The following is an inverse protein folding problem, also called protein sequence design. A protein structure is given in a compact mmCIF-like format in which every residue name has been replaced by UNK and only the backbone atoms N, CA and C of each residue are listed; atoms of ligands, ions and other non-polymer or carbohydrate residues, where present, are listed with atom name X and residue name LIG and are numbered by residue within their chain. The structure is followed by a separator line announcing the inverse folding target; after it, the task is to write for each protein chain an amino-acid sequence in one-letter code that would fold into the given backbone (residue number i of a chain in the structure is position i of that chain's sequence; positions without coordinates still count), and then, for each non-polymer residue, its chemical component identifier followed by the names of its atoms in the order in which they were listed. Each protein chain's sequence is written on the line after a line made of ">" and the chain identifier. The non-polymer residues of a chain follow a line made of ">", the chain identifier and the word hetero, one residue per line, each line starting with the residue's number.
data_IF_727668187079
#
_entry.id   IF_727668187079
#
_cell.length_a   1.000
_cell.length_b   1.000
_cell.length_c   1.000
_cell.angle_alpha   90.00
_cell.angle_beta   90.00
_cell.angle_gamma   90.00
#
_symmetry.space_group_name_H-M   'P 1'
#
loop_
_entity.id
_entity.type
_entity.pdbx_description
1 polymer ?
#
# COMPACT_ATOMS: atom_id res chain seq x y z
N UNK A 1 -7.16 25.08 -9.07
CA UNK A 1 -7.31 24.16 -8.33
C UNK A 1 -5.94 22.96 -7.71
N UNK A 2 -4.64 22.67 -8.75
CA UNK A 2 -3.41 22.57 -8.56
C UNK A 2 -2.65 23.52 -7.59
N UNK A 3 -2.60 25.11 -7.81
CA UNK A 3 -2.12 25.97 -6.72
C UNK A 3 -2.62 26.12 -5.19
N UNK A 4 -3.79 25.46 -4.79
CA UNK A 4 -4.13 25.30 -3.94
C UNK A 4 -4.28 23.87 -2.89
N UNK A 5 -3.68 22.89 -3.74
CA UNK A 5 -2.98 21.62 -3.92
C UNK A 5 -1.31 21.85 -3.50
N UNK A 6 -0.69 22.66 -4.39
CA UNK A 6 0.78 23.10 -3.94
C UNK A 6 0.71 24.09 -3.00
N UNK A 7 0.40 25.06 -2.19
CA UNK A 7 0.16 25.77 -1.34
C UNK A 7 0.30 24.56 0.26
N UNK A 8 -0.98 23.35 -0.47
CA UNK A 8 -1.44 22.47 0.93
C UNK A 8 -0.02 22.05 1.17
N UNK A 9 0.77 21.37 0.04
CA UNK A 9 2.02 20.40 0.84
C UNK A 9 3.21 21.45 1.33
N UNK A 10 3.49 22.73 0.35
CA UNK A 10 3.87 23.91 1.12
C UNK A 10 3.74 24.25 2.80
N UNK A 11 2.53 24.17 2.78
CA UNK A 11 1.93 23.92 4.50
C UNK A 11 2.33 22.95 5.30
N UNK A 12 2.15 22.14 4.56
CA UNK A 12 2.40 20.51 5.14
C UNK A 12 3.91 20.93 5.63
N UNK A 13 5.02 20.41 4.45
CA UNK A 13 6.53 20.92 4.88
C UNK A 13 6.66 21.78 5.61
N UNK A 14 6.12 23.15 5.96
CA UNK A 14 6.58 23.66 7.46
C UNK A 14 6.04 23.02 8.77
N UNK A 15 4.96 22.53 8.59
CA UNK A 15 3.98 21.44 9.60
C UNK A 15 5.41 20.28 10.31
N UNK A 16 5.67 19.69 9.04
CA UNK A 16 6.79 18.76 9.27
C UNK A 16 8.05 19.30 9.72
N UNK A 17 8.09 20.11 9.30
CA UNK A 17 9.81 20.88 9.59
C UNK A 17 9.74 21.15 10.97
N UNK A 18 8.54 21.81 11.92
CA UNK A 18 7.81 22.54 12.94
C UNK A 18 7.86 21.12 14.34
N UNK A 19 6.99 20.54 13.18
CA UNK A 19 7.20 18.82 14.26
C UNK A 19 8.73 18.40 14.51
N UNK A 20 9.49 18.21 13.81
CA UNK A 20 10.56 17.85 13.40
C UNK A 20 11.75 18.39 14.29
N UNK A 21 11.68 19.53 14.54
CA UNK A 21 12.07 20.22 15.47
C UNK A 21 12.08 20.05 17.39
N UNK A 22 11.00 19.75 17.12
CA UNK A 22 10.38 19.79 18.62
C UNK A 22 10.07 17.93 18.68
N UNK A 23 10.19 17.24 18.23
CA UNK A 23 10.03 15.72 17.70
C UNK A 23 11.11 15.00 19.29
N UNK A 24 10.23 14.21 19.81
CA UNK A 24 10.79 13.16 20.92
C UNK A 24 9.97 12.57 20.72
N UNK A 25 10.95 10.67 21.34
CA UNK A 25 10.22 9.77 21.17
C UNK A 25 9.12 9.60 21.87
N UNK A 26 9.08 10.47 22.87
CA UNK A 26 7.38 10.07 24.01
C UNK A 26 6.63 10.51 23.60
N UNK A 27 6.73 12.04 22.96
CA UNK A 27 5.54 12.72 22.58
C UNK A 27 5.22 12.77 21.04
N UNK A 28 5.16 11.28 20.38
CA UNK A 28 4.61 11.06 19.14
C UNK A 28 3.51 11.42 18.91
N UNK A 29 2.77 10.89 19.67
CA UNK A 29 1.21 10.96 19.69
C UNK A 29 0.23 12.47 19.84
N UNK A 30 1.00 13.33 20.26
CA UNK A 30 0.69 14.47 20.46
C UNK A 30 1.00 15.55 18.80
N UNK A 31 2.14 15.04 18.29
CA UNK A 31 2.74 15.68 17.29
C UNK A 31 1.89 15.14 16.01
N UNK A 32 1.41 13.40 15.77
CA UNK A 32 0.73 13.63 15.21
C UNK A 32 -0.83 13.92 15.30
N UNK A 33 -1.65 14.47 16.35
CA UNK A 33 -2.50 14.80 16.38
C UNK A 33 -2.48 16.25 15.54
N UNK A 34 -1.15 16.64 15.84
CA UNK A 34 -1.52 17.96 14.71
C UNK A 34 -1.34 18.18 13.44
N UNK A 35 -0.97 16.88 12.66
CA UNK A 35 -0.96 16.22 11.33
C UNK A 35 -2.66 16.04 11.12
N UNK A 36 -2.97 14.87 12.41
CA UNK A 36 -4.57 14.49 11.62
C UNK A 36 -4.99 15.82 11.92
N UNK A 37 -5.30 16.57 12.61
CA UNK A 37 -5.75 18.29 12.78
C UNK A 37 -5.48 18.83 11.35
N UNK A 38 -4.64 18.92 10.98
CA UNK A 38 -4.13 19.83 9.83
C UNK A 38 -4.71 19.02 8.59
N UNK A 39 -4.61 17.75 8.47
CA UNK A 39 -5.28 17.07 7.00
C UNK A 39 -7.00 16.76 7.07
N UNK A 40 -7.02 16.77 8.46
CA UNK A 40 -8.80 16.74 8.58
C UNK A 40 -9.21 18.32 8.16
N UNK A 41 -8.75 19.45 8.16
CA UNK A 41 -8.77 20.19 7.56
C UNK A 41 -8.95 20.98 6.37
N UNK A 42 -8.08 20.03 5.75
CA UNK A 42 -7.76 19.74 4.60
C UNK A 42 -8.58 19.03 3.20
N UNK A 43 -9.45 18.03 4.07
CA UNK A 43 -9.97 16.76 3.15
C UNK A 43 -11.03 17.63 1.94
N UNK A 44 -11.41 18.15 2.46
CA UNK A 44 -12.82 19.23 1.50
C UNK A 44 -11.68 19.32 0.13
N UNK A 45 -10.54 19.76 0.66
CA UNK A 45 -9.67 20.06 -0.61
C UNK A 45 -9.42 18.76 -1.53
N UNK A 46 -9.10 17.76 -0.80
CA UNK A 46 -8.47 16.76 -1.17
C UNK A 46 -9.83 16.05 -2.53
N UNK A 47 -11.11 16.07 -1.46
CA UNK A 47 -12.48 15.34 -2.04
C UNK A 47 -12.57 16.09 -3.58
N UNK A 48 -12.18 17.24 -3.33
CA UNK A 48 -13.21 18.26 -4.22
C UNK A 48 -11.19 17.56 -5.38
N UNK A 49 -9.95 17.80 -4.92
CA UNK A 49 -9.06 17.69 -6.24
C UNK A 49 -9.32 16.27 -7.24
N UNK A 50 -9.92 14.88 -6.07
CA UNK A 50 -10.04 13.75 -6.67
C UNK A 50 -11.46 14.13 -7.67
N UNK A 51 -12.39 14.88 -7.55
CA UNK A 51 -13.32 14.76 -8.45
C UNK A 51 -12.83 15.72 -9.84
N UNK A 52 -11.94 16.49 -9.71
CA UNK A 52 -11.67 17.54 -10.95
C UNK A 52 -10.39 17.40 -11.35
N UNK A 53 -9.35 16.99 -10.32
CA UNK A 53 -7.88 16.56 -11.09
C UNK A 53 -7.47 14.84 -11.49
N UNK A 54 -7.77 14.46 -9.97
CA UNK A 54 -7.28 12.71 -10.43
C UNK A 54 -8.40 11.70 -10.82
N UNK A 55 -9.60 12.46 -10.58
CA UNK A 55 -10.24 11.27 -11.97
C UNK A 55 -10.48 12.09 -13.65
N UNK A 56 -10.31 11.28 -14.42
CA UNK A 56 -9.62 11.37 -15.64
C UNK A 56 -8.20 11.25 -15.85
N UNK A 57 -7.47 11.36 -14.80
CA UNK A 57 -6.06 11.61 -14.95
C UNK A 57 -4.82 10.52 -14.77
N UNK A 58 -5.43 8.96 -14.89
CA UNK A 58 -4.34 8.29 -14.85
C UNK A 58 -3.50 8.42 -14.02
N UNK A 59 -4.39 8.87 -12.68
CA UNK A 59 -3.89 8.82 -10.82
C UNK A 59 -3.33 7.45 -10.64
N UNK A 60 -1.69 7.65 -9.56
CA UNK A 60 -1.24 6.31 -8.94
C UNK A 60 -0.98 6.46 -7.86
N UNK A 61 -1.31 6.45 -6.71
CA UNK A 61 -1.19 6.55 -5.42
C UNK A 61 0.00 5.35 -4.77
N UNK A 62 0.95 5.42 -4.30
CA UNK A 62 1.82 4.23 -3.86
C UNK A 62 1.04 4.09 -2.14
N UNK A 63 1.21 3.05 -1.92
CA UNK A 63 0.20 2.87 -0.66
C UNK A 63 1.14 1.85 -0.17
N UNK A 64 0.66 1.26 1.17
CA UNK A 64 0.54 0.00 2.39
C UNK A 64 2.15 -0.13 2.22
N UNK A 65 2.85 0.61 2.30
CA UNK A 65 4.32 1.28 2.25
C UNK A 65 4.23 1.77 3.73
N UNK A 66 5.26 1.31 4.78
CA UNK A 66 5.69 2.13 6.60
C UNK A 66 6.26 3.15 6.15
N UNK A 67 7.30 3.18 4.89
CA UNK A 67 7.74 4.47 4.45
C UNK A 67 8.32 4.59 2.80
N UNK A 68 8.55 5.62 2.52
CA UNK A 68 9.16 5.90 1.00
C UNK A 68 10.58 6.35 1.32
N UNK A 69 11.45 5.07 0.84
CA UNK A 69 12.70 5.18 1.26
C UNK A 69 13.39 6.32 0.02
N UNK A 70 13.66 7.25 0.28
CA UNK A 70 14.51 7.93 -0.63
C UNK A 70 15.81 7.95 -0.83
N UNK A 71 16.11 6.89 -0.12
CA UNK A 71 17.86 6.32 -0.65
C UNK A 71 17.50 5.13 -1.59
N UNK A 72 16.61 4.40 -1.69
CA UNK A 72 16.14 3.52 -2.81
C UNK A 72 15.74 3.77 -3.88
N UNK A 73 16.28 3.75 -4.90
CA UNK A 73 16.21 3.59 -6.24
C UNK A 73 14.87 2.76 -6.86
N UNK A 74 14.53 1.66 -6.27
CA UNK A 74 13.94 0.08 -6.71
C UNK A 74 12.49 0.96 -7.19
N UNK A 75 11.53 1.90 -6.46
CA UNK A 75 10.52 2.18 -6.72
C UNK A 75 10.58 3.67 -7.60
N UNK A 76 11.50 4.09 -8.02
CA UNK A 76 11.41 5.59 -8.96
C UNK A 76 10.82 5.88 -9.85
N UNK A 77 10.64 3.77 -10.71
CA UNK A 77 9.39 4.48 -11.48
C UNK A 77 8.10 4.67 -11.40
N UNK A 78 7.95 5.02 -10.08
CA UNK A 78 6.34 5.74 -9.68
C UNK A 78 6.00 6.33 -9.93
N UNK A 79 7.62 7.89 -10.20
CA UNK A 79 7.26 9.29 -10.39
C UNK A 79 6.95 9.29 -11.84
N UNK A 80 6.71 8.38 -12.98
CA UNK A 80 6.55 8.66 -14.25
C UNK A 80 5.61 7.86 -14.47
N UNK A 81 4.80 7.08 -13.75
CA UNK A 81 3.86 6.29 -13.93
C UNK A 81 2.81 6.76 -14.27
N UNK A 82 1.73 7.50 -14.74
CA UNK A 82 0.75 8.46 -14.71
C UNK A 82 0.71 9.24 -14.93
N UNK A 83 -0.11 10.58 -15.05
CA UNK A 83 -0.54 12.05 -14.81
C UNK A 83 -0.11 12.73 -13.35
N UNK A 84 -0.49 11.65 -12.62
CA UNK A 84 -0.21 12.15 -11.05
C UNK A 84 0.12 11.32 -10.44
N UNK A 85 0.75 11.39 -9.44
CA UNK A 85 1.41 10.62 -8.75
C UNK A 85 0.89 10.60 -6.98
N UNK A 86 0.71 10.27 -6.11
CA UNK A 86 0.36 10.24 -4.62
C UNK A 86 0.73 9.18 -3.60
N UNK A 87 2.05 10.09 -3.21
CA UNK A 87 2.16 9.04 -1.51
C UNK A 87 1.28 9.35 -0.94
N UNK A 88 0.64 8.04 -0.20
CA UNK A 88 -0.36 7.66 0.40
C UNK A 88 0.56 7.92 2.05
N UNK A 89 0.63 9.19 2.47
CA UNK A 89 1.49 9.24 3.61
C UNK A 89 0.59 8.65 5.19
N UNK A 90 1.56 7.29 5.70
CA UNK A 90 1.22 6.31 6.73
C UNK A 90 1.51 7.16 7.76
N UNK A 91 1.96 8.35 8.16
CA UNK A 91 1.87 8.64 9.44
C UNK A 91 0.77 8.73 10.37
N UNK A 92 -0.19 9.16 9.74
CA UNK A 92 -2.21 8.85 10.77
C UNK A 92 -2.42 7.50 10.40
N UNK A 93 -1.81 6.77 10.11
CA UNK A 93 -2.08 5.17 10.50
C UNK A 93 -1.19 4.26 11.98
N UNK A 94 -0.16 5.37 12.22
CA UNK A 94 0.93 5.05 13.34
C UNK A 94 0.01 5.04 14.52
N UNK A 95 -0.74 6.59 13.98
CA UNK A 95 -1.58 7.32 15.42
C UNK A 95 -2.65 6.49 15.80
N UNK A 96 -3.60 5.54 15.29
CA UNK A 96 -4.51 4.70 15.88
C UNK A 96 -3.52 3.51 16.13
N UNK A 97 -3.06 3.24 15.95
CA UNK A 97 -2.11 2.02 16.77
C UNK A 97 -1.63 2.56 18.05
N UNK A 98 -0.95 3.72 18.33
CA UNK A 98 -0.17 4.68 19.43
C UNK A 98 -1.65 5.00 20.60
N UNK A 99 -2.79 5.36 19.97
CA UNK A 99 -3.64 5.61 20.57
C UNK A 99 -4.16 4.22 21.45
N UNK A 100 -4.56 3.49 20.76
CA UNK A 100 -4.48 1.90 21.54
C UNK A 100 -3.61 1.10 22.54
N UNK A 101 -3.38 1.71 23.36
CA UNK A 101 -2.32 1.64 23.98
C UNK A 101 -2.58 0.88 25.23
N UNK A 102 -3.59 0.88 25.13
CA UNK A 102 -4.56 0.42 26.50
C UNK A 102 -4.66 -1.13 26.29
N UNK A 103 -4.91 -1.86 25.13
CA UNK A 103 -4.83 -3.07 24.44
C UNK A 103 -3.67 -3.65 24.17
N UNK A 104 -2.39 -3.25 24.09
CA UNK A 104 -1.22 -3.50 23.74
C UNK A 104 -0.41 -3.76 24.99
N UNK A 105 -0.76 -4.03 25.73
CA UNK A 105 0.20 -4.34 27.11
C UNK A 105 1.07 -5.74 27.24
N UNK A 106 1.73 -6.10 25.93
CA UNK A 106 2.76 -7.13 25.67
C UNK A 106 3.45 -6.11 24.36
N UNK A 107 3.56 -5.33 23.84
CA UNK A 107 4.69 -4.62 22.62
C UNK A 107 4.70 -3.40 22.96
N UNK A 108 5.51 -3.67 24.14
CA UNK A 108 6.53 -2.18 24.21
C UNK A 108 7.71 -2.01 23.36
N UNK A 109 8.39 -3.53 22.65
CA UNK A 109 9.60 -3.15 21.87
C UNK A 109 8.87 -2.98 20.25
N UNK A 110 7.97 -3.06 19.96
CA UNK A 110 6.64 -3.11 19.37
C UNK A 110 6.79 -1.26 18.92
N UNK A 111 6.17 -0.77 20.62
CA UNK A 111 5.92 0.81 19.80
C UNK A 111 6.74 1.61 20.18
N UNK A 112 7.94 1.06 20.72
CA UNK A 112 9.46 1.72 20.31
C UNK A 112 9.83 2.07 18.86
N UNK A 113 9.57 0.57 18.56
CA UNK A 113 9.97 0.68 16.78
C UNK A 113 9.14 1.57 15.95
N UNK A 114 7.56 1.17 16.37
CA UNK A 114 6.77 2.09 15.33
C UNK A 114 7.18 3.71 15.92
N UNK A 115 7.33 4.01 16.71
CA UNK A 115 8.12 5.69 17.16
C UNK A 115 9.05 5.77 16.23
N UNK A 116 9.78 4.86 16.51
CA UNK A 116 11.23 5.27 15.71
C UNK A 116 10.89 5.09 14.07
N UNK A 117 10.08 4.41 13.08
CA UNK A 117 9.58 4.44 12.18
C UNK A 117 8.50 5.64 11.24
N UNK A 118 8.19 6.50 12.93
CA UNK A 118 7.25 7.40 12.44
C UNK A 118 8.54 8.59 12.43
N UNK A 119 9.71 8.89 13.12
CA UNK A 119 10.58 9.82 12.80
C UNK A 119 11.53 9.80 11.77
N UNK A 120 11.80 8.41 11.06
CA UNK A 120 12.07 8.17 9.91
C UNK A 120 11.29 8.34 8.45
N UNK A 121 9.99 8.13 9.23
CA UNK A 121 8.96 8.56 7.83
C UNK A 121 8.52 10.11 7.66
N UNK A 122 8.90 10.91 9.06
CA UNK A 122 8.91 12.35 8.63
C UNK A 122 10.16 13.11 7.71
N UNK A 123 11.48 12.29 8.23
CA UNK A 123 12.43 12.94 7.54
C UNK A 123 12.34 12.34 6.10
N UNK A 124 12.02 11.43 5.62
CA UNK A 124 11.82 11.01 4.33
C UNK A 124 10.64 11.54 3.40
N UNK A 125 9.62 12.34 4.10
CA UNK A 125 8.57 12.90 3.79
C UNK A 125 8.95 14.45 3.48
N UNK A 126 9.84 14.76 4.43
CA UNK A 126 10.61 16.04 4.63
C UNK A 126 11.38 16.33 3.15
N UNK A 127 12.90 15.65 2.81
CA UNK A 127 13.64 15.15 1.74
C UNK A 127 12.02 15.38 0.26
N UNK A 128 11.13 14.02 0.34
CA UNK A 128 10.27 14.32 -0.65
C UNK A 128 9.78 15.70 -1.11
N UNK A 129 9.36 16.70 -0.48
CA UNK A 129 8.14 17.87 -0.03
C UNK A 129 9.78 18.91 -0.60
N UNK A 130 10.91 18.77 -0.50
CA UNK A 130 11.93 19.79 -0.64
C UNK A 130 12.31 19.75 -1.96
N UNK A 131 12.26 18.50 -2.44
CA UNK A 131 12.07 18.36 -4.18
C UNK A 131 11.72 19.00 -4.83
N UNK A 132 10.23 19.61 -4.33
CA UNK A 132 9.01 20.28 -4.95
C UNK A 132 8.47 19.65 -6.19
N UNK A 133 8.80 17.98 -6.78
CA UNK A 133 8.46 17.35 -7.81
C UNK A 133 7.26 17.21 -8.54
N UNK A 134 7.58 17.62 -9.71
CA UNK A 134 6.05 18.20 -10.33
C UNK A 134 4.88 16.89 -10.80
N UNK A 135 3.78 17.47 -10.47
CA UNK A 135 2.52 16.64 -10.13
C UNK A 135 2.76 15.22 -9.18
N UNK A 136 3.70 15.06 -8.36
CA UNK A 136 3.46 14.71 -7.42
C UNK A 136 3.14 15.57 -6.29
N UNK A 137 2.40 14.39 -4.97
CA UNK A 137 1.85 15.09 -3.81
C UNK A 137 1.56 13.98 -2.72
N UNK A 138 2.03 14.04 -1.96
CA UNK A 138 2.10 13.36 -0.26
C UNK A 138 0.62 14.18 0.16
N UNK A 139 0.20 12.86 0.41
CA UNK A 139 -1.70 12.97 1.04
C UNK A 139 -1.89 11.75 1.80
N UNK A 140 -2.16 11.57 2.72
CA UNK A 140 -3.12 10.41 3.79
C UNK A 140 -4.13 9.64 3.15
N UNK A 141 -4.40 9.32 2.27
CA UNK A 141 -5.58 9.11 1.20
C UNK A 141 -6.37 8.04 2.49
N UNK A 142 -5.68 6.93 2.50
CA UNK A 142 -5.97 6.34 3.70
C UNK A 142 -7.03 6.73 4.78
N UNK A 143 -6.05 7.48 5.84
CA UNK A 143 -6.67 8.40 6.70
C UNK A 143 -8.43 9.50 6.27
N UNK A 144 -8.06 9.93 5.20
CA UNK A 144 -8.76 10.69 4.49
C UNK A 144 -10.39 9.80 4.56
N UNK A 145 -10.44 9.05 3.71
CA UNK A 145 -11.44 7.48 3.36
C UNK A 145 -11.61 7.93 4.67
N UNK A 146 -11.09 7.02 5.68
CA UNK A 146 -11.65 6.64 6.79
C UNK A 146 -12.38 7.57 7.14
N UNK A 147 -11.82 9.03 7.55
CA UNK A 147 -12.83 10.13 8.28
C UNK A 147 -14.06 10.54 7.57
N UNK A 148 -13.88 9.99 6.21
CA UNK A 148 -15.11 10.28 5.16
C UNK A 148 -16.35 9.12 4.86
N UNK A 149 -15.61 7.87 5.13
CA UNK A 149 -16.46 7.08 4.36
C UNK A 149 -16.81 6.40 5.60
N UNK A 150 -18.01 6.18 6.64
CA UNK A 150 -18.41 5.70 7.43
C UNK A 150 -18.77 3.84 7.14
N UNK A 151 -19.05 3.73 5.83
CA UNK A 151 -19.38 2.27 4.96
C UNK A 151 -18.04 1.61 5.56
N UNK A 152 -17.44 1.08 6.59
CA UNK A 152 -15.94 0.18 6.36
C UNK A 152 -16.90 -0.90 5.91
N UNK A 153 -15.97 -1.64 5.00
CA UNK A 153 -16.44 -3.11 4.63
C UNK A 153 -16.10 -4.19 5.52
N UNK A 154 -16.72 -4.99 6.28
CA UNK A 154 -16.19 -5.79 6.72
C UNK A 154 -15.65 -7.14 6.09
N UNK A 155 -14.40 -7.59 6.30
CA UNK A 155 -13.41 -8.46 6.01
C UNK A 155 -13.76 -9.52 6.67
N UNK A 156 -14.37 -9.85 7.45
CA UNK A 156 -14.33 -11.15 8.44
C UNK A 156 -15.71 -12.55 7.42
N UNK A 157 -16.33 -11.92 6.66
CA UNK A 157 -16.82 -13.06 5.71
C UNK A 157 -16.13 -13.77 4.71
N UNK A 158 -14.73 -12.44 4.10
CA UNK A 158 -13.85 -12.88 3.70
C UNK A 158 -13.32 -14.07 4.08
N UNK A 159 -12.24 -13.43 5.14
CA UNK A 159 -11.43 -14.09 5.59
C UNK A 159 -12.18 -15.89 6.04
N UNK A 160 -13.38 -15.87 6.82
CA UNK A 160 -14.28 -16.94 7.23
C UNK A 160 -13.96 -18.39 5.92
N UNK A 161 -13.90 -17.54 4.66
CA UNK A 161 -13.73 -18.41 3.65
C UNK A 161 -12.48 -19.17 3.53
N UNK A 162 -10.99 -19.07 4.54
CA UNK A 162 -10.19 -20.01 4.62
C UNK A 162 -10.45 -20.96 5.90
N UNK A 163 -11.34 -21.04 6.46
CA UNK A 163 -11.48 -22.16 7.61
C UNK A 163 -12.62 -22.92 7.15
N UNK A 164 -12.86 -23.74 7.66
CA UNK A 164 -13.85 -24.83 7.96
C UNK A 164 -15.15 -23.80 8.18
N UNK A 165 -16.36 -24.49 7.82
CA UNK A 165 -17.76 -23.44 7.98
C UNK A 165 -18.29 -23.35 9.86
N UNK A 166 -17.27 -24.13 10.40
CA UNK A 166 -17.70 -24.32 11.88
C UNK A 166 -16.92 -23.38 13.43
N UNK A 167 -15.93 -22.84 12.84
CA UNK A 167 -14.81 -22.38 13.54
C UNK A 167 -15.46 -21.27 14.43
N UNK A 168 -15.51 -20.89 15.65
CA UNK A 168 -15.95 -19.97 16.51
C UNK A 168 -14.45 -19.29 16.81
N UNK A 169 -14.70 -18.06 15.93
CA UNK A 169 -13.14 -16.79 16.57
C UNK A 169 -13.27 -16.11 17.54
N UNK A 170 -14.20 -16.84 18.71
CA UNK A 170 -14.25 -16.01 19.71
C UNK A 170 -13.26 -17.72 20.74
N UNK A 171 -12.79 -18.80 20.02
CA UNK A 171 -12.33 -19.94 20.52
C UNK A 171 -11.20 -20.52 20.42
N UNK A 172 -10.44 -19.61 19.37
CA UNK A 172 -9.45 -20.11 18.26
C UNK A 172 -8.40 -20.62 19.69
N UNK A 173 -8.36 -20.77 20.97
CA UNK A 173 -7.67 -21.36 21.82
C UNK A 173 -8.01 -22.49 21.98
N UNK A 174 -9.23 -23.39 21.73
CA UNK A 174 -9.65 -24.77 22.10
C UNK A 174 -8.91 -25.53 20.66
N UNK A 175 -8.53 -25.00 19.75
CA UNK A 175 -7.74 -25.54 18.52
C UNK A 175 -6.67 -26.02 18.59
N UNK A 176 -6.13 -27.07 18.81
CA UNK A 176 -4.42 -28.07 18.80
C UNK A 176 -4.10 -27.87 17.25
N UNK A 177 -4.86 -28.00 16.31
CA UNK A 177 -3.61 -28.03 14.80
C UNK A 177 -4.73 -27.15 14.35
N UNK A 178 -3.59 -26.25 13.22
CA UNK A 178 -4.02 -25.42 12.02
C UNK A 178 -4.39 -26.23 11.10
N UNK A 179 -3.86 -27.33 10.38
CA UNK A 179 -4.13 -27.83 9.83
C UNK A 179 -5.39 -28.67 9.45
N UNK A 180 -5.96 -28.64 10.87
CA UNK A 180 -7.31 -28.92 10.73
C UNK A 180 -8.57 -28.51 10.87
N UNK A 181 -8.22 -27.18 10.45
CA UNK A 181 -9.33 -26.21 10.18
C UNK A 181 -9.12 -25.37 8.85
N UNK A 182 -8.19 -25.08 8.53
CA UNK A 182 -7.78 -24.51 7.31
C UNK A 182 -7.94 -25.36 5.98
N UNK A 183 -8.73 -24.37 5.25
CA UNK A 183 -8.93 -24.97 3.64
C UNK A 183 -7.55 -25.17 2.77
N UNK A 184 -6.86 -25.48 2.51
CA UNK A 184 -5.44 -25.93 2.07
C UNK A 184 -5.31 -25.17 0.77
N UNK A 185 -6.37 -25.67 0.31
CA UNK A 185 -6.47 -24.59 -1.07
C UNK A 185 -6.48 -23.19 -1.40
N UNK A 186 -7.62 -22.49 -0.70
CA UNK A 186 -7.49 -21.01 0.25
C UNK A 186 -6.05 -21.03 0.28
N UNK A 187 -5.47 -21.48 1.32
CA UNK A 187 -4.84 -20.77 2.04
C UNK A 187 -3.11 -20.69 1.38
N UNK A 188 -3.12 -22.00 0.21
CA UNK A 188 -2.25 -21.96 -0.53
C UNK A 188 -2.09 -20.52 -1.77
N UNK A 189 -3.29 -19.73 -1.87
CA UNK A 189 -2.98 -18.79 -2.73
C UNK A 189 -2.39 -17.69 -2.46
N UNK A 190 -2.60 -17.56 -0.34
CA UNK A 190 -1.91 -16.49 0.57
C UNK A 190 -0.26 -16.38 0.25
N UNK A 191 0.21 -15.60 0.32
CA UNK A 191 1.18 -14.95 0.49
C UNK A 191 1.02 -13.90 2.14
N UNK A 192 2.16 -15.09 3.15
CA UNK A 192 2.21 -14.23 4.63
C UNK A 192 3.09 -13.27 4.49
N UNK A 193 4.14 -13.79 4.14
CA UNK A 193 5.41 -12.43 3.91
C UNK A 193 6.69 -12.92 2.69
N UNK A 194 7.53 -11.92 2.79
CA UNK A 194 7.79 -11.60 1.28
C UNK A 194 8.90 -12.62 1.08
N UNK A 195 9.35 -14.03 1.61
CA UNK A 195 10.03 -14.95 1.41
C UNK A 195 8.96 -16.18 1.68
N UNK A 196 8.08 -16.30 1.87
CA UNK A 196 6.82 -16.80 2.38
C UNK A 196 6.90 -18.16 0.97
N UNK A 197 6.92 -19.17 0.77
CA UNK A 197 6.60 -20.57 -0.10
C UNK A 197 4.82 -21.35 0.28
N UNK A 198 4.22 -20.72 -0.25
CA UNK A 198 2.77 -21.21 -0.57
C UNK A 198 2.99 -22.76 -0.49
N UNK A 199 3.83 -23.55 -1.37
CA UNK A 199 3.82 -25.32 -1.61
C UNK A 199 4.39 -25.60 -0.49
N UNK A 200 4.40 -25.01 0.99
CA UNK A 200 4.81 -25.83 2.23
C UNK A 200 3.61 -25.95 3.17
N UNK A 201 4.10 -26.51 3.94
CA UNK A 201 2.65 -26.65 4.67
C UNK A 201 2.18 -25.48 5.63
N UNK A 202 1.30 -25.57 6.27
CA UNK A 202 0.81 -24.31 7.03
C UNK A 202 1.48 -24.16 8.38
N UNK A 203 1.78 -25.05 9.18
CA UNK A 203 2.77 -25.24 9.91
C UNK A 203 4.08 -24.85 9.78
N UNK A 204 4.46 -25.19 8.61
CA UNK A 204 5.93 -24.70 8.30
C UNK A 204 6.30 -22.87 8.23
N UNK A 205 4.75 -22.76 7.39
CA UNK A 205 4.98 -21.22 6.73
C UNK A 205 4.72 -20.51 8.40
N UNK A 206 3.76 -21.09 9.02
CA UNK A 206 3.51 -19.94 10.72
C UNK A 206 5.07 -20.16 11.09
N UNK A 207 5.68 -20.89 11.24
CA UNK A 207 6.89 -21.60 11.92
C UNK A 207 8.08 -20.37 11.45
N UNK A 208 7.77 -20.03 10.12
CA UNK A 208 8.64 -19.28 9.21
C UNK A 208 8.38 -17.90 9.42
N UNK A 209 7.15 -17.75 9.28
CA UNK A 209 6.86 -16.20 9.82
C UNK A 209 6.84 -16.13 11.13
N UNK A 210 6.81 -16.84 12.42
CA UNK A 210 7.23 -16.66 13.60
C UNK A 210 8.62 -16.12 14.12
N UNK A 211 9.64 -16.87 13.00
CA UNK A 211 10.98 -16.50 13.07
C UNK A 211 11.53 -15.34 12.27
N UNK A 212 10.87 -14.83 11.02
CA UNK A 212 10.95 -13.66 10.49
C UNK A 212 10.77 -12.40 11.41
N UNK A 213 9.43 -12.52 12.31
CA UNK A 213 8.72 -11.16 12.91
C UNK A 213 8.86 -11.71 14.31
N UNK A 214 9.77 -12.19 14.74
CA UNK A 214 10.05 -13.03 16.37
C UNK A 214 9.78 -11.57 17.33
N UNK A 215 10.32 -10.63 16.70
CA UNK A 215 10.78 -8.87 17.40
C UNK A 215 9.44 -8.23 17.75
N UNK A 216 8.47 -8.29 16.88
CA UNK A 216 7.51 -7.92 17.41
C UNK A 216 6.20 -8.48 17.43
N UNK A 217 5.99 -9.97 16.88
CA UNK A 217 5.41 -10.49 17.43
C UNK A 217 5.17 -11.40 19.17
N UNK A 218 3.95 -11.48 19.94
CA UNK A 218 3.34 -11.70 21.02
C UNK A 218 3.92 -13.03 21.15
N UNK A 219 5.10 -13.33 22.25
CA UNK A 219 5.55 -15.15 22.76
C UNK A 219 4.15 -15.92 22.78
N UNK A 220 3.31 -15.65 23.61
CA UNK A 220 1.90 -15.99 23.69
C UNK A 220 1.12 -16.30 22.62
N UNK A 221 1.20 -16.00 21.61
CA UNK A 221 -0.12 -15.74 20.20
C UNK A 221 0.52 -17.50 19.89
N UNK A 222 -0.99 -18.01 19.73
CA UNK A 222 -1.32 -19.64 19.24
C UNK A 222 -0.83 -19.27 17.81
N UNK A 223 -0.85 -21.04 16.76
CA UNK A 223 -0.51 -20.87 15.88
C UNK A 223 -1.95 -20.66 15.21
N UNK A 224 -3.11 -20.37 15.24
CA UNK A 224 -4.32 -20.04 15.06
C UNK A 224 -4.80 -18.42 14.88
N UNK A 225 -4.77 -18.20 16.00
CA UNK A 225 -4.51 -16.64 16.40
C UNK A 225 -3.75 -15.90 15.46
N UNK A 226 -2.87 -16.67 15.07
CA UNK A 226 -1.32 -15.55 14.64
C UNK A 226 -1.80 -15.85 12.81
N UNK A 227 -2.32 -16.97 12.65
CA UNK A 227 -2.92 -17.41 10.88
C UNK A 227 -4.74 -16.15 10.92
N UNK A 228 -5.15 -16.52 11.93
CA UNK A 228 -6.45 -14.57 12.05
C UNK A 228 -5.61 -13.69 11.65
N UNK A 229 -4.69 -13.32 12.82
CA UNK A 229 -3.77 -12.16 12.64
C UNK A 229 -3.10 -11.67 11.50
N UNK A 230 -2.59 -12.86 10.31
CA UNK A 230 -2.29 -12.43 9.36
C UNK A 230 -2.82 -12.33 8.21
N UNK A 231 -4.06 -13.01 8.15
CA UNK A 231 -5.30 -13.06 6.95
C UNK A 231 -5.99 -12.00 7.70
N UNK A 232 -6.09 -11.35 8.99
CA UNK A 232 -7.24 -9.73 9.23
C UNK A 232 -6.27 -8.55 8.71
N UNK A 233 -4.65 -8.82 9.02
CA UNK A 233 -3.72 -8.04 8.62
C UNK A 233 -3.70 -7.27 7.27
N UNK A 234 -3.68 -8.81 6.08
CA UNK A 234 -3.39 -8.51 4.85
C UNK A 234 -5.01 -7.92 4.16
N UNK A 235 -6.13 -8.99 4.64
CA UNK A 235 -7.01 -8.49 3.68
C UNK A 235 -7.73 -6.80 4.25
N UNK A 236 -8.34 -6.81 5.04
CA UNK A 236 -8.15 -5.26 5.67
C UNK A 236 -7.65 -4.50 5.04
N UNK A 237 -6.25 -4.53 5.05
CA UNK A 237 -5.11 -3.58 4.50
C UNK A 237 -5.76 -3.45 2.73
N UNK A 238 -6.15 -4.53 2.10
CA UNK A 238 -6.27 -4.85 0.64
C UNK A 238 -8.06 -3.70 0.82
N UNK A 239 -8.44 -3.97 1.34
CA UNK A 239 -10.33 -3.68 1.59
C UNK A 239 -9.69 -2.02 1.60
N UNK A 240 -9.14 -1.39 2.80
CA UNK A 240 -9.20 -0.12 2.85
C UNK A 240 -8.35 0.57 1.51
N UNK A 241 -7.58 -0.20 0.95
CA UNK A 241 -6.79 0.59 -0.85
C UNK A 241 -7.97 0.58 -1.62
N UNK A 242 -8.92 -0.57 -1.47
CA UNK A 242 -9.68 -0.76 -2.32
C UNK A 242 -11.04 0.31 -2.28
N UNK A 243 -11.19 0.28 -1.56
CA UNK A 243 -12.34 1.62 -1.12
C UNK A 243 -11.79 3.10 -1.38
N UNK A 244 -10.27 3.04 -1.13
CA UNK A 244 -9.78 4.61 -1.02
C UNK A 244 -9.36 4.54 -2.59
N UNK A 245 -9.02 3.52 -3.06
CA UNK A 245 -8.99 3.64 -4.88
C UNK A 245 -10.41 4.14 -5.40
N UNK A 246 -11.35 3.58 -4.78
CA UNK A 246 -13.17 3.81 -5.79
C UNK A 246 -12.99 4.89 -5.04
N UNK A 247 -13.30 4.99 -3.87
CA UNK A 247 -13.80 6.99 -3.55
C UNK A 247 -13.27 7.72 -4.03
N UNK A 248 -11.11 8.23 -4.15
CA UNK A 248 -10.61 8.83 -5.10
C UNK A 248 -10.31 8.25 -6.24
N UNK A 249 -10.99 8.06 -6.68
CA UNK A 249 -10.72 7.62 -8.00
C UNK A 249 -9.13 7.71 -8.85
N UNK A 250 -8.40 6.77 -7.58
CA UNK A 250 -6.73 6.63 -7.97
C UNK A 250 -6.47 4.87 -7.67
N UNK A 251 -5.51 4.90 -8.22
CA UNK A 251 -5.11 3.67 -8.54
C UNK A 251 -3.73 3.13 -8.04
N UNK A 252 -3.78 1.81 -7.13
CA UNK A 252 -2.61 1.65 -6.33
C UNK A 252 -1.28 1.13 -6.97
N UNK A 253 -0.53 1.47 -6.64
CA UNK A 253 1.06 1.07 -6.81
C UNK A 253 1.72 0.43 -5.50
N UNK A 254 2.03 -0.49 -5.44
CA UNK A 254 2.27 -1.33 -4.27
C UNK A 254 4.04 -1.96 -4.63
N UNK A 255 4.48 -1.69 -3.31
CA UNK A 255 6.30 -1.98 -3.80
C UNK A 255 6.82 -3.22 -2.94
N UNK A 256 5.65 -3.83 -2.97
CA UNK A 256 5.64 -5.39 -1.90
C UNK A 256 4.99 -6.43 -2.70
N UNK A 257 5.50 -7.59 -3.38
CA UNK A 257 4.86 -8.53 -3.79
C UNK A 257 3.97 -9.13 -3.19
N UNK A 258 4.04 -9.81 -1.52
CA UNK A 258 3.24 -9.77 -1.08
C UNK A 258 1.75 -9.31 -1.16
N UNK A 259 2.13 -7.98 -0.71
CA UNK A 259 0.69 -7.10 -0.65
C UNK A 259 -0.15 -6.82 -1.95
N UNK A 260 0.85 -6.92 -3.10
CA UNK A 260 -0.12 -7.11 -4.40
C UNK A 260 -0.48 -7.98 -5.05
N UNK A 261 0.00 -8.98 -4.56
CA UNK A 261 -0.65 -10.41 -4.69
C UNK A 261 -1.85 -11.09 -3.55
N UNK A 262 -2.06 -10.31 -2.67
CA UNK A 262 -2.80 -10.44 -1.50
C UNK A 262 -4.01 -9.51 -1.78
N UNK A 263 -3.92 -8.44 -2.43
CA UNK A 263 -5.12 -7.62 -3.18
C UNK A 263 -5.64 -8.11 -4.44
N UNK A 264 -5.08 -8.61 -4.76
CA UNK A 264 -5.35 -9.02 -6.44
C UNK A 264 -6.17 -10.15 -6.33
N UNK A 265 -5.26 -11.48 -5.47
CA UNK A 265 -6.54 -12.47 -4.92
C UNK A 265 -8.38 -11.95 -4.28
N UNK A 266 -7.83 -10.64 -3.22
CA UNK A 266 -9.09 -9.82 -3.06
C UNK A 266 -9.89 -9.34 -4.21
N UNK A 267 -9.03 -8.87 -5.09
CA UNK A 267 -10.03 -8.14 -6.01
C UNK A 267 -10.58 -9.40 -7.00
N UNK A 268 -10.03 -10.13 -7.26
CA UNK A 268 -11.02 -11.31 -8.38
C UNK A 268 -11.71 -12.11 -7.58
N UNK A 269 -11.37 -12.43 -5.65
CA UNK A 269 -13.35 -12.84 -5.55
C UNK A 269 -13.74 -11.85 -5.87
N UNK A 270 -13.61 -10.57 -5.21
CA UNK A 270 -14.76 -9.16 -5.42
C UNK A 270 -14.95 -9.25 -6.93
N UNK A 271 -14.68 -9.12 -7.59
CA UNK A 271 -14.98 -9.09 -9.31
C UNK A 271 -15.71 -10.44 -9.54
N UNK A 272 -15.13 -11.76 -9.37
CA UNK A 272 -16.14 -13.48 -9.73
C UNK A 272 -17.54 -13.17 -9.05
N UNK A 273 -17.52 -12.78 -7.61
CA UNK A 273 -18.97 -12.41 -7.26
C UNK A 273 -19.91 -11.15 -7.58
N UNK A 274 -19.33 -10.23 -7.74
CA UNK A 274 -19.97 -8.81 -8.67
C UNK A 274 -20.30 -8.76 -10.03
N UNK A 275 -19.68 -9.84 -10.39
CA UNK A 275 -19.86 -9.96 -12.16
C UNK A 275 -19.63 -8.23 -12.51
N UNK A 276 -19.22 -7.17 -11.84
CA UNK A 276 -18.98 -5.59 -12.33
C UNK A 276 -17.52 -5.14 -13.13
N UNK A 277 -18.18 -4.74 -14.30
CA UNK A 277 -16.65 -4.76 -15.16
C UNK A 277 -15.66 -3.75 -14.79
N UNK A 278 -16.13 -2.62 -13.85
CA UNK A 278 -15.47 -1.76 -13.60
C UNK A 278 -14.32 -2.35 -12.29
N UNK A 279 -14.36 -3.61 -12.00
CA UNK A 279 -13.98 -4.52 -10.71
C UNK A 279 -12.67 -5.23 -11.86
N UNK A 280 -13.28 -5.95 -13.41
CA UNK A 280 -13.04 -6.13 -14.12
C UNK A 280 -11.43 -5.39 -14.56
N UNK A 281 -11.98 -3.98 -15.09
CA UNK A 281 -10.67 -3.22 -15.24
C UNK A 281 -10.10 -2.41 -14.31
N UNK A 282 -10.32 -2.05 -12.71
CA UNK A 282 -9.55 -2.44 -12.03
C UNK A 282 -8.04 -3.21 -11.87
N UNK A 283 -8.78 -4.79 -11.80
CA UNK A 283 -7.95 -5.52 -11.86
C UNK A 283 -6.54 -5.93 -13.09
N UNK A 284 -7.33 -5.60 -14.18
CA UNK A 284 -6.55 -5.83 -15.38
C UNK A 284 -5.24 -4.41 -15.02
N UNK A 285 -5.74 -3.34 -14.75
CA UNK A 285 -4.79 -1.96 -14.74
C UNK A 285 -4.27 -2.12 -13.12
N UNK A 286 -4.26 -2.90 -12.27
CA UNK A 286 -3.50 -3.36 -10.98
C UNK A 286 -2.53 -4.18 -11.24
N UNK A 287 -2.58 -5.52 -12.50
CA UNK A 287 -2.02 -6.04 -13.21
C UNK A 287 -0.95 -5.18 -13.59
N UNK A 288 -1.15 -4.61 -14.56
CA UNK A 288 -0.50 -3.81 -15.85
C UNK A 288 0.62 -3.06 -14.91
N UNK A 289 0.35 -2.30 -14.29
CA UNK A 289 1.03 -1.45 -13.11
C UNK A 289 2.22 -2.50 -12.11
N UNK A 290 1.72 -3.19 -12.06
CA UNK A 290 3.09 -4.61 -11.35
C UNK A 290 3.93 -5.02 -12.27
N UNK A 291 3.41 -5.61 -13.57
CA UNK A 291 4.25 -5.93 -14.56
C UNK A 291 5.23 -4.55 -14.73
N UNK A 292 4.76 -3.34 -14.83
CA UNK A 292 5.88 -2.30 -15.37
C UNK A 292 6.48 -2.27 -13.94
N UNK A 293 6.77 -2.26 -12.77
CA UNK A 293 7.11 -2.53 -11.61
C UNK A 293 8.54 -3.96 -11.49
N UNK A 294 7.72 -4.99 -12.06
CA UNK A 294 8.40 -5.87 -12.57
C UNK A 294 9.88 -6.03 -13.23
N UNK A 295 9.19 -5.09 -14.46
CA UNK A 295 10.04 -4.96 -15.64
C UNK A 295 10.97 -4.09 -15.64
N UNK A 296 10.70 -2.91 -14.42
CA UNK A 296 12.17 -1.98 -14.21
C UNK A 296 12.85 -2.48 -12.92
N UNK A 297 12.96 -3.42 -12.51
CA UNK A 297 13.10 -4.11 -11.68
C UNK A 297 14.05 -4.69 -12.33
N UNK A 298 14.00 -5.39 -12.46
CA UNK A 298 15.52 -6.80 -13.51
C UNK A 298 16.05 -5.79 -14.69
N UNK A 299 15.59 -4.24 -14.47
CA UNK A 299 16.91 -3.38 -15.21
C UNK A 299 17.92 -3.13 -14.17
N UNK A 300 17.86 -2.98 -12.77
CA UNK A 300 18.63 -2.53 -11.77
C UNK A 300 19.28 -1.08 -12.08
N UNK A 301 18.46 -0.28 -12.41
CA UNK A 301 19.03 0.78 -13.14
C UNK A 301 18.66 1.96 -11.60
N UNK A 302 19.97 2.52 -11.06
CA UNK A 302 19.84 3.37 -10.26
C UNK A 302 19.84 4.63 -10.98
N UNK A 303 18.45 4.78 -11.14
CA UNK A 303 18.35 6.18 -12.10
C UNK A 303 17.58 7.11 -10.51
N UNK A 304 18.50 8.52 -10.37
CA UNK A 304 17.67 9.28 -9.18
C UNK A 304 15.95 9.87 -9.73
N UNK A 305 15.24 10.73 -9.15
CA UNK A 305 13.95 11.03 -9.12
C UNK A 305 14.17 11.96 -10.22
N UNK A 306 14.91 12.63 -10.12
CA UNK A 306 15.73 13.95 -10.96
C UNK A 306 15.82 13.37 -12.97
N UNK A 307 16.86 12.40 -12.30
CA UNK A 307 16.77 11.81 -14.13
C UNK A 307 15.85 10.38 -14.68
N UNK A 308 15.26 10.06 -13.98
CA UNK A 308 13.86 9.43 -14.48
C UNK A 308 13.12 9.97 -14.74
N UNK A 309 12.71 11.02 -14.03
CA UNK A 309 11.27 12.28 -14.60
C UNK A 309 12.28 12.70 -16.13
N UNK A 310 13.41 13.01 -15.89
CA UNK A 310 13.79 13.86 -17.55
C UNK A 310 14.06 12.98 -18.69
N UNK A 311 14.16 12.00 -18.18
CA UNK A 311 14.37 10.87 -19.15
C UNK A 311 13.25 10.23 -20.11
N UNK A 312 12.08 10.20 -19.11
CA UNK A 312 10.90 10.08 -19.17
C UNK A 312 9.64 11.25 -20.34
N UNK A 313 10.37 12.20 -19.92
CA UNK A 313 9.60 13.43 -21.12
C UNK A 313 10.32 13.38 -22.08
N UNK A 314 11.64 12.83 -21.80
CA UNK A 314 12.09 12.99 -23.53
C UNK A 314 11.65 11.63 -23.97
N UNK A 315 11.44 10.57 -23.82
CA UNK A 315 10.97 9.49 -24.28
C UNK A 315 9.81 9.42 -24.71
N UNK A 316 8.60 10.26 -24.52
CA UNK A 316 6.88 10.62 -23.92
C UNK A 316 6.68 9.07 -23.58
N UNK A 317 7.26 8.78 -22.13
CA UNK A 317 7.33 7.47 -21.64
C UNK A 317 6.12 7.37 -21.13
N UNK A 318 5.34 8.05 -20.75
CA UNK A 318 3.49 8.08 -19.70
C UNK A 318 2.89 7.99 -21.41
N UNK A 319 2.99 8.24 -22.86
CA UNK A 319 1.70 8.11 -23.31
C UNK A 319 2.29 6.83 -24.37
N UNK A 320 3.12 6.45 -24.11
CA UNK A 320 4.18 5.36 -24.86
C UNK A 320 3.37 4.00 -23.59
N UNK A 321 3.47 3.92 -22.46
CA UNK A 321 2.46 3.00 -21.74
C UNK A 321 1.06 3.29 -21.64
N UNK A 322 0.92 4.24 -22.03
CA UNK A 322 -0.60 4.37 -21.92
C UNK A 322 -1.39 3.53 -23.50
N UNK A 323 -0.43 3.77 -23.91
CA UNK A 323 -0.89 2.93 -25.86
C UNK A 323 -0.85 1.49 -25.66
N UNK A 324 0.20 0.69 -24.58
CA UNK A 324 0.61 -0.27 -24.29
C UNK A 324 -0.96 -0.82 -23.66
N UNK A 325 -1.41 0.08 -22.46
CA UNK A 325 -2.38 -0.53 -21.85
C UNK A 325 -3.61 -0.48 -22.59
N UNK A 326 -4.03 0.64 -23.78
CA UNK A 326 -4.92 0.41 -24.68
C UNK A 326 -5.01 -0.56 -25.72
N UNK A 327 -3.71 -1.33 -25.66
CA UNK A 327 -3.61 -2.73 -26.97
C UNK A 327 -3.43 -3.92 -25.97
N UNK A 328 -3.38 -3.96 -24.83
CA UNK A 328 -3.41 -5.30 -23.65
C UNK A 328 -3.80 -6.66 -23.80
N UNK A 329 -5.72 -6.30 -24.60
CA UNK A 329 -6.23 -7.55 -24.91
C UNK A 329 -5.93 -8.04 -26.02
N UNK A 330 -4.74 -7.06 -27.17
CA UNK A 330 -4.82 -7.81 -28.38
C UNK A 330 -3.41 -8.02 -28.17
N UNK A 331 -2.21 -7.72 -27.26
CA UNK A 331 -1.02 -8.47 -27.13
C UNK A 331 -1.57 -9.48 -26.15
N UNK A 332 -2.76 -10.56 -25.92
CA UNK A 332 -3.12 -11.36 -25.56
C UNK A 332 -2.45 -12.01 -24.11
N UNK A 333 -1.12 -11.88 -23.88
CA UNK A 333 -0.36 -12.37 -22.71
C UNK A 333 0.57 -11.79 -22.38
N UNK A 334 0.54 -12.43 -21.13
CA UNK A 334 1.15 -11.33 -20.12
C UNK A 334 2.79 -11.18 -20.44
N UNK A 335 3.48 -12.02 -21.13
CA UNK A 335 4.47 -12.45 -21.63
C UNK A 335 4.27 -11.13 -22.65
N UNK A 336 3.83 -11.04 -23.81
CA UNK A 336 3.93 -9.94 -24.53
C UNK A 336 3.60 -8.60 -24.25
N UNK A 337 3.03 -8.22 -23.08
CA UNK A 337 2.61 -7.35 -22.40
C UNK A 337 4.23 -6.72 -21.57
N UNK A 338 4.77 -7.95 -21.28
CA UNK A 338 5.62 -7.36 -20.54
C UNK A 338 7.09 -7.15 -21.26
N UNK A 339 6.86 -7.65 -22.51
CA UNK A 339 8.06 -7.49 -23.53
C UNK A 339 8.35 -6.46 -24.25
N UNK A 340 6.89 -5.52 -24.38
CA UNK A 340 6.40 -3.95 -24.48
C UNK A 340 6.74 -3.20 -23.76
N UNK A 341 6.59 -3.59 -22.64
CA UNK A 341 6.93 -2.64 -21.42
C UNK A 341 8.74 -2.56 -21.23
N UNK A 342 8.87 -3.73 -21.20
CA UNK A 342 10.60 -3.64 -21.36
C UNK A 342 11.37 -3.13 -22.14
N UNK A 343 10.97 -3.01 -23.18
CA UNK A 343 11.31 -2.39 -24.72
C UNK A 343 11.22 -0.92 -24.23
N UNK A 344 9.88 -0.28 -23.54
CA UNK A 344 9.71 1.01 -23.34
C UNK A 344 10.42 1.48 -22.29
N UNK A 345 11.32 0.41 -21.22
CA UNK A 345 11.72 0.56 -20.06
C UNK A 345 13.72 0.87 -20.71
N UNK A 346 13.85 -0.20 -21.41
CA UNK A 346 15.38 0.09 -22.00
C UNK A 346 15.92 1.43 -22.75
N UNK A 347 14.82 2.43 -23.23
CA UNK A 347 14.70 3.28 -23.55
C UNK A 347 14.65 4.57 -22.58
N UNK A 348 14.10 4.02 -21.34
CA UNK A 348 13.75 4.84 -20.06
C UNK A 348 14.94 4.70 -18.74
N UNK A 349 16.14 3.60 -19.47
CA UNK A 349 17.05 3.33 -18.65
C UNK A 349 18.81 4.08 -19.14
N UNK A 350 18.57 4.11 -20.36
CA UNK A 350 19.53 4.63 -21.26
C UNK A 350 19.92 6.06 -20.88
#
# INVERSE_FOLDING_TARGET
>A
MLDKLNKTQTEYFKLLKSIRADLDVEDIGYHLDKIRNFWFKKRRLIEIASQYVFNKSDTYFYTATSRFNVESTDNNIFFVIGKYQIYDDPLLSYLEVIERKDTVLHFDTYLRKLKNKVIESIDDLLILLEKEIPNFYIVPLRFLNSCINENKIDVMPFIKNFFVEEIDFARLNEYDDVSSIVITEHISQVMFFEDDNPALSIKERIKQYRREFSDILPSNMNDIQLLQFVLFGYFSQAIDIFQTSSYFNVFPFFSSVVTFLNYNFLLMYIAYNSQDESMKEALKKSRFIFTIWCEYRKKEASLSIEAIKSQALLIDFYRKIGMIYREIDALGTQESIAKEISACLDFLVE
#
